data_IF_018014269599
#
_entry.id   IF_018014269599
#
_cell.length_a   1.000
_cell.length_b   1.000
_cell.length_c   1.000
_cell.angle_alpha   90.00
_cell.angle_beta   90.00
_cell.angle_gamma   90.00
#
_symmetry.space_group_name_H-M   'P 1'
#
loop_
_entity.id
_entity.type
_entity.pdbx_description
1 polymer ?
#
# COMPACT_ATOMS: atom_id res chain seq x y z
N UNK A 1 9.01 9.54 0.84
CA UNK A 1 8.84 8.16 0.97
C UNK A 1 8.37 7.55 2.51
N UNK A 2 7.18 7.19 2.30
CA UNK A 2 6.44 6.71 3.66
C UNK A 2 7.56 5.60 4.69
N UNK A 3 7.99 6.02 5.63
CA UNK A 3 8.56 4.87 6.25
C UNK A 3 7.60 3.71 7.06
N UNK A 4 7.43 2.51 6.40
CA UNK A 4 6.43 1.76 6.94
C UNK A 4 7.16 0.80 8.01
N UNK A 5 7.10 0.52 9.54
CA UNK A 5 7.90 -0.30 10.18
C UNK A 5 7.40 -1.90 9.92
N UNK A 6 8.33 -3.32 9.57
CA UNK A 6 7.87 -4.18 9.61
C UNK A 6 6.87 -4.26 7.84
N UNK A 7 7.21 -3.78 7.39
CA UNK A 7 7.60 -3.67 5.94
C UNK A 7 8.00 -5.04 5.08
N UNK A 8 7.81 -6.26 5.50
CA UNK A 8 8.22 -7.22 4.66
C UNK A 8 8.00 -8.01 3.47
N UNK A 9 6.83 -7.42 2.63
CA UNK A 9 7.30 -7.16 1.14
C UNK A 9 6.94 -6.01 0.59
N UNK A 10 8.26 -6.58 -0.21
CA UNK A 10 9.03 -4.89 -0.97
C UNK A 10 8.56 -5.37 -2.18
N UNK A 11 7.09 -6.15 -3.16
CA UNK A 11 6.86 -6.07 -4.53
C UNK A 11 6.43 -4.91 -4.88
N UNK A 12 6.72 -4.02 -5.57
CA UNK A 12 6.43 -3.03 -6.59
C UNK A 12 5.70 -3.26 -7.51
N UNK A 13 4.91 -2.43 -7.73
CA UNK A 13 3.82 -1.72 -8.92
C UNK A 13 4.71 -1.63 -10.01
N UNK A 14 4.63 -1.76 -11.62
CA UNK A 14 5.32 -1.10 -12.13
C UNK A 14 4.50 0.67 -12.04
N UNK A 15 5.44 1.26 -12.76
CA UNK A 15 5.15 3.20 -12.58
C UNK A 15 3.47 3.69 -12.42
N UNK A 16 3.00 2.41 -14.24
CA UNK A 16 1.54 2.85 -14.24
C UNK A 16 0.69 2.40 -13.33
N UNK A 17 1.06 1.43 -13.25
CA UNK A 17 0.14 0.71 -11.71
C UNK A 17 -0.23 1.75 -10.58
N UNK A 18 1.27 1.67 -10.15
CA UNK A 18 1.98 2.57 -8.57
C UNK A 18 1.16 4.12 -9.41
N UNK A 19 0.80 4.81 -10.01
CA UNK A 19 0.01 6.26 -10.33
C UNK A 19 -1.68 5.74 -10.25
N UNK A 20 -1.71 4.80 -10.71
CA UNK A 20 -3.41 4.23 -10.84
C UNK A 20 -3.58 4.60 -9.67
N UNK A 21 -2.97 3.40 -8.32
CA UNK A 21 -3.40 2.93 -7.24
C UNK A 21 -2.95 4.15 -6.10
N UNK A 22 -1.91 5.33 -6.32
CA UNK A 22 -1.34 6.02 -5.50
C UNK A 22 -0.49 5.63 -4.41
N UNK A 23 -0.08 4.22 -4.71
CA UNK A 23 1.04 3.35 -3.62
C UNK A 23 1.92 2.76 -4.43
N UNK A 24 2.96 2.95 -4.35
CA UNK A 24 4.33 1.66 -5.21
C UNK A 24 4.21 0.63 -4.48
N UNK A 25 3.90 0.11 -3.40
CA UNK A 25 3.79 -0.92 -3.11
C UNK A 25 2.25 -2.05 -2.67
N UNK A 26 2.18 -3.04 -3.04
CA UNK A 26 1.27 -3.94 -3.23
C UNK A 26 0.54 -4.09 -1.76
N UNK A 27 1.28 -4.13 -0.63
CA UNK A 27 1.31 -4.27 0.63
C UNK A 27 0.23 -3.03 1.00
N UNK A 28 0.53 -1.58 0.74
CA UNK A 28 0.03 -0.26 1.08
C UNK A 28 -1.14 -0.39 0.38
N UNK A 29 -1.76 -1.09 -0.39
CA UNK A 29 -2.95 -1.01 -1.58
C UNK A 29 -4.27 -1.58 -0.87
N UNK A 30 -4.32 -1.22 0.62
CA UNK A 30 -5.44 -1.85 1.08
C UNK A 30 -7.01 -1.23 1.58
N UNK A 31 -8.32 -1.68 1.34
CA UNK A 31 -9.05 -0.84 0.99
C UNK A 31 -9.10 -0.10 2.21
N UNK A 32 -9.44 1.49 2.46
CA UNK A 32 -10.14 1.64 4.06
C UNK A 32 -11.45 1.18 4.43
N UNK A 33 -10.87 0.32 5.37
CA UNK A 33 -12.05 -0.36 6.18
C UNK A 33 -12.78 0.95 7.70
N UNK A 34 -11.93 2.21 7.68
CA UNK A 34 -13.23 3.41 8.36
C UNK A 34 -13.48 2.38 9.80
N UNK A 35 -12.64 1.69 10.59
CA UNK A 35 -13.15 0.79 11.48
C UNK A 35 -13.94 1.22 12.38
N UNK A 36 -15.34 0.22 11.78
CA UNK A 36 -16.49 -0.26 13.06
C UNK A 36 -15.47 -1.58 14.28
N UNK A 37 -14.55 -1.28 14.79
CA UNK A 37 -13.90 -1.89 15.26
C UNK A 37 -14.90 -3.16 16.05
N UNK A 38 -14.48 -4.13 15.73
CA UNK A 38 -15.17 -5.63 16.13
C UNK A 38 -14.61 -5.50 17.97
#
# INVERSE_FOLDING_TARGET
>A
MAYVPFQTNTTEYTPETALKNGTLFADLNKPFTGGKGI
#
